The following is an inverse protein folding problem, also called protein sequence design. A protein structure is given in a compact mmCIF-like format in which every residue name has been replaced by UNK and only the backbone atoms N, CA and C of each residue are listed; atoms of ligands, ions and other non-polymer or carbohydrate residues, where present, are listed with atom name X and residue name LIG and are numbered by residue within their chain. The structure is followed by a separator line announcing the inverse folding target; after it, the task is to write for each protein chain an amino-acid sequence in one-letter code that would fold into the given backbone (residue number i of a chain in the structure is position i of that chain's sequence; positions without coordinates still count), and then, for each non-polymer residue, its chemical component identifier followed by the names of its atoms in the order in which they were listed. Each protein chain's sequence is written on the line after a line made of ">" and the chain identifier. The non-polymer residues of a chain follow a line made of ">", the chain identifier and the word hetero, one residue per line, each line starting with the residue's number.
data_IF_367961354347
#
_entry.id   IF_367961354347
#
_cell.length_a   1.000
_cell.length_b   1.000
_cell.length_c   1.000
_cell.angle_alpha   90.00
_cell.angle_beta   90.00
_cell.angle_gamma   90.00
#
_symmetry.space_group_name_H-M   'P 1'
#
loop_
_entity.id
_entity.type
_entity.pdbx_description
1 polymer ?
#
# COMPACT_ATOMS: atom_id res chain seq x y z
N UNK A 1 -20.15 -38.36 18.44
CA UNK A 1 -19.50 -38.78 17.58
C UNK A 1 -19.16 -37.62 15.90
N UNK A 2 -17.96 -36.78 15.63
CA UNK A 2 -17.89 -36.07 14.86
C UNK A 2 -18.66 -35.75 13.59
N UNK A 3 -19.33 -34.17 13.83
CA UNK A 3 -19.53 -33.84 12.47
C UNK A 3 -19.78 -32.75 12.44
N UNK A 4 -19.14 -31.50 13.34
CA UNK A 4 -19.75 -30.32 12.88
C UNK A 4 -18.49 -29.46 12.70
N UNK A 5 -17.00 -29.97 12.64
CA UNK A 5 -16.19 -28.50 12.53
C UNK A 5 -15.36 -28.43 10.91
N UNK A 6 -16.07 -28.71 10.21
CA UNK A 6 -15.47 -28.55 8.42
C UNK A 6 -16.46 -27.06 8.74
N UNK A 7 -18.02 -26.59 8.77
CA UNK A 7 -18.28 -25.47 8.37
C UNK A 7 -18.19 -24.13 8.68
N UNK A 8 -17.31 -24.63 10.00
CA UNK A 8 -17.12 -22.71 11.01
C UNK A 8 -15.84 -22.66 10.45
N UNK A 9 -14.74 -23.48 9.88
CA UNK A 9 -13.67 -22.64 9.02
C UNK A 9 -14.30 -21.99 7.74
N UNK A 10 -14.75 -23.17 6.89
CA UNK A 10 -15.20 -22.48 6.01
C UNK A 10 -16.33 -21.09 5.50
N UNK A 11 -17.23 -21.01 6.72
CA UNK A 11 -17.64 -19.68 7.13
C UNK A 11 -16.75 -18.55 7.55
N UNK A 12 -15.92 -18.93 8.54
CA UNK A 12 -14.45 -18.08 8.94
C UNK A 12 -14.31 -17.62 7.59
N UNK A 13 -13.26 -18.64 6.87
CA UNK A 13 -12.30 -18.08 5.36
C UNK A 13 -13.44 -17.00 4.79
N UNK A 14 -15.29 -17.06 4.48
CA UNK A 14 -15.83 -16.69 3.51
C UNK A 14 -15.91 -15.31 3.90
N UNK A 15 -15.74 -15.06 5.46
CA UNK A 15 -15.69 -13.95 5.96
C UNK A 15 -14.67 -13.02 5.87
N UNK A 16 -13.77 -13.82 6.51
CA UNK A 16 -12.14 -13.47 5.97
C UNK A 16 -11.81 -12.62 4.60
N UNK A 17 -12.21 -13.60 3.97
CA UNK A 17 -12.41 -13.21 2.18
C UNK A 17 -13.10 -11.94 1.86
N UNK A 18 -14.29 -12.58 2.61
CA UNK A 18 -15.72 -11.10 1.92
C UNK A 18 -15.11 -9.82 3.05
N UNK A 19 -14.32 -9.56 3.89
CA UNK A 19 -13.67 -8.26 4.47
C UNK A 19 -12.58 -8.26 3.43
N UNK A 20 -11.44 -9.15 3.20
CA UNK A 20 -10.79 -9.01 2.53
C UNK A 20 -11.13 -8.22 1.44
N UNK A 21 -11.78 -8.98 0.12
CA UNK A 21 -12.86 -8.46 -0.61
C UNK A 21 -13.73 -6.87 -0.31
N UNK A 22 -14.03 -7.04 0.59
CA UNK A 22 -14.23 -5.69 1.09
C UNK A 22 -13.18 -4.58 1.24
N UNK A 23 -12.39 -4.99 1.67
CA UNK A 23 -11.32 -4.01 1.67
C UNK A 23 -10.43 -3.71 0.51
N UNK A 24 -10.42 -5.10 -0.26
CA UNK A 24 -9.96 -4.79 -1.51
C UNK A 24 -10.71 -4.44 -2.64
N UNK A 25 -11.98 -4.27 -2.33
CA UNK A 25 -13.62 -3.32 -2.83
C UNK A 25 -13.16 -1.37 -3.06
N UNK A 26 -12.37 -1.34 -1.35
CA UNK A 26 -12.70 -0.03 -0.73
C UNK A 26 -10.97 0.53 -1.11
N UNK A 27 -10.36 -0.39 -1.51
CA UNK A 27 -8.67 -0.32 -2.14
C UNK A 27 -8.62 -0.31 -3.68
N UNK A 28 -9.03 -1.15 -4.41
CA UNK A 28 -9.35 -1.26 -5.78
C UNK A 28 -9.72 0.00 -6.48
N UNK A 29 -10.40 1.01 -5.83
CA UNK A 29 -10.40 2.38 -6.48
C UNK A 29 -9.10 3.17 -5.22
N UNK A 30 -8.48 2.68 -4.62
CA UNK A 30 -7.72 3.60 -3.52
C UNK A 30 -6.26 4.25 -4.26
N UNK A 31 -5.74 3.67 -5.58
CA UNK A 31 -5.14 4.42 -6.80
C UNK A 31 -6.08 4.86 -7.39
N UNK A 32 -6.34 6.27 -7.32
CA UNK A 32 -7.00 7.32 -7.54
C UNK A 32 -6.09 7.93 -7.79
N UNK A 33 -5.76 7.86 -9.48
CA UNK A 33 -4.28 8.74 -10.34
C UNK A 33 -5.00 10.48 -10.18
N UNK A 34 -6.32 10.59 -10.14
CA UNK A 34 -6.91 11.53 -9.70
C UNK A 34 -7.12 12.39 -8.33
N UNK A 35 -6.03 11.47 -7.37
CA UNK A 35 -6.27 12.47 -6.11
C UNK A 35 -4.64 12.42 -5.75
N UNK A 36 -4.08 13.51 -5.16
CA UNK A 36 -2.44 13.58 -4.21
C UNK A 36 -1.91 12.39 -4.00
N UNK A 37 -0.52 12.16 -3.94
CA UNK A 37 0.08 10.85 -3.12
C UNK A 37 -0.57 10.61 -1.45
N UNK A 38 -0.23 12.08 -1.38
CA UNK A 38 -0.43 12.15 0.01
C UNK A 38 -1.39 12.07 0.63
N UNK A 39 -2.43 13.01 -0.02
CA UNK A 39 -3.83 12.49 0.04
C UNK A 39 -4.79 10.57 -0.06
N UNK A 40 -3.85 10.45 -0.96
CA UNK A 40 -4.21 8.64 -1.23
C UNK A 40 -3.70 8.10 0.27
N UNK A 41 -2.60 8.45 0.98
CA UNK A 41 -2.10 7.62 1.28
C UNK A 41 -2.67 8.01 3.28
N UNK A 42 -2.60 9.19 3.08
CA UNK A 42 -3.96 9.64 4.14
C UNK A 42 -5.22 8.86 4.48
N UNK A 43 -5.74 8.84 3.06
CA UNK A 43 -7.27 7.92 2.90
C UNK A 43 -7.20 6.29 3.26
N UNK A 44 -6.47 5.65 2.79
CA UNK A 44 -5.80 4.38 2.89
C UNK A 44 -5.49 4.15 4.44
N UNK A 45 -4.51 5.37 5.47
CA UNK A 45 -4.16 5.19 6.53
C UNK A 45 -6.07 4.86 7.45
N UNK A 46 -6.07 6.26 7.58
CA UNK A 46 -7.45 6.63 8.08
C UNK A 46 -9.00 5.50 7.83
N UNK A 47 -8.75 4.71 6.60
CA UNK A 47 -9.87 3.43 6.59
C UNK A 47 -9.07 2.65 7.66
N UNK A 48 -7.77 2.11 7.63
CA UNK A 48 -7.12 0.65 8.08
C UNK A 48 -7.84 1.39 9.63
N UNK A 49 -6.99 2.49 10.33
CA UNK A 49 -7.47 3.13 11.68
C UNK A 49 -8.51 3.02 11.98
N UNK A 50 -9.79 3.41 11.25
CA UNK A 50 -10.96 3.32 11.19
C UNK A 50 -11.83 1.96 11.70
N UNK A 51 -10.87 0.78 10.86
CA UNK A 51 -11.21 -0.33 11.12
C UNK A 51 -10.97 -0.72 12.54
N UNK A 52 -9.65 -0.86 12.51
CA UNK A 52 -9.15 -0.89 13.90
C UNK A 52 -10.12 -0.43 15.14
N UNK A 53 -10.65 0.71 14.81
CA UNK A 53 -11.75 1.68 16.18
C UNK A 53 -12.69 0.66 16.21
N UNK A 54 -13.34 0.48 15.03
CA UNK A 54 -15.17 -0.03 14.94
C UNK A 54 -14.56 -1.83 15.27
N UNK A 55 -13.58 -2.70 15.51
CA UNK A 55 -13.66 -3.89 14.74
C UNK A 55 -12.62 -4.24 15.52
N UNK A 56 -11.64 -3.67 17.06
CA UNK A 56 -10.79 -4.06 17.28
C UNK A 56 -9.85 -5.82 17.44
N UNK A 57 -10.37 -6.73 17.55
CA UNK A 57 -10.08 -7.57 18.14
C UNK A 57 -10.45 -8.60 16.75
N UNK A 58 -12.25 -8.55 15.91
CA UNK A 58 -12.06 -9.20 14.67
C UNK A 58 -10.72 -8.42 13.29
N UNK A 59 -10.01 -7.21 13.54
CA UNK A 59 -9.66 -6.60 12.87
C UNK A 59 -8.00 -7.62 12.85
N UNK A 60 -7.37 -7.44 14.56
CA UNK A 60 -6.42 -8.04 14.57
C UNK A 60 -6.26 -9.86 14.34
N UNK A 61 -7.43 -10.07 14.38
CA UNK A 61 -7.69 -11.70 13.60
C UNK A 61 -7.45 -11.65 12.23
N UNK A 62 -8.08 -10.91 11.70
CA UNK A 62 -8.28 -10.81 10.17
C UNK A 62 -6.45 -10.58 9.72
N UNK A 63 -5.45 -9.91 10.15
CA UNK A 63 -4.36 -9.15 9.93
C UNK A 63 -3.31 -10.30 10.40
N UNK A 64 -3.76 -10.86 11.42
CA UNK A 64 -2.91 -12.30 12.18
C UNK A 64 -3.26 -13.41 10.47
N UNK A 65 -4.54 -13.38 10.86
CA UNK A 65 -4.55 -14.59 9.45
C UNK A 65 -4.12 -14.44 8.26
N UNK A 66 -3.99 -13.08 7.62
CA UNK A 66 -3.62 -13.03 6.45
C UNK A 66 -2.08 -12.72 6.42
N UNK A 67 -0.97 -12.56 7.28
CA UNK A 67 -0.04 -12.70 7.34
C UNK A 67 0.68 -13.97 7.50
N UNK A 68 -0.18 -14.96 8.75
CA UNK A 68 0.82 -15.91 8.78
C UNK A 68 0.33 -17.07 7.85
N UNK A 69 1.01 -18.13 7.41
CA UNK A 69 0.68 -19.26 7.15
C UNK A 69 0.57 -20.28 7.77
N UNK A 70 -0.42 -21.25 7.01
CA UNK A 70 -1.06 -22.47 8.13
C UNK A 70 -0.97 -23.78 7.88
N UNK A 71 -0.43 -25.00 8.45
CA UNK A 71 -0.41 -26.05 7.98
C UNK A 71 0.60 -26.03 6.60
N UNK A 72 0.96 -25.80 6.50
CA UNK A 72 2.27 -25.63 5.12
C UNK A 72 1.97 -24.85 3.63
N UNK A 73 0.79 -24.22 4.11
CA UNK A 73 0.68 -23.24 2.99
C UNK A 73 1.18 -21.89 3.58
N UNK A 74 1.83 -21.06 2.26
CA UNK A 74 1.95 -19.40 2.59
C UNK A 74 0.44 -19.00 3.19
N UNK A 75 0.79 -17.88 4.04
CA UNK A 75 -0.11 -17.07 4.23
C UNK A 75 -0.94 -16.31 2.97
N UNK A 76 -2.25 -16.13 3.38
CA UNK A 76 -3.16 -15.53 2.45
C UNK A 76 -2.22 -14.56 1.18
N UNK A 77 -1.72 -13.71 2.07
CA UNK A 77 -1.31 -12.14 1.13
C UNK A 77 -0.13 -12.75 0.78
N UNK A 78 0.47 -13.89 1.03
CA UNK A 78 1.75 -14.02 -0.18
C UNK A 78 1.35 -15.46 -1.51
N UNK A 79 -0.36 -15.68 -1.10
CA UNK A 79 -0.49 -16.13 -2.51
C UNK A 79 -0.52 -15.28 -3.93
N UNK A 80 -0.21 -16.31 -5.05
CA UNK A 80 -0.28 -15.84 -6.08
C UNK A 80 -1.12 -14.20 -6.71
N UNK A 81 -2.82 -14.59 -6.15
CA UNK A 81 -3.60 -14.15 -6.46
C UNK A 81 -4.26 -13.42 -4.63
N UNK A 82 -3.46 -12.97 -4.14
CA UNK A 82 -3.16 -12.70 -3.01
C UNK A 82 -2.96 -10.87 -2.53
N UNK A 83 -3.37 -10.46 -1.73
CA UNK A 83 -3.38 -8.87 -1.34
C UNK A 83 -1.99 -8.13 -1.98
N UNK A 84 -0.13 -9.17 -1.46
CA UNK A 84 0.53 -8.07 -2.20
C UNK A 84 1.13 -8.22 -3.84
N UNK A 85 0.46 -9.50 -4.30
CA UNK A 85 0.26 -9.70 -5.73
C UNK A 85 -0.36 -7.99 -6.35
N UNK A 86 -1.94 -8.23 -5.91
CA UNK A 86 -2.66 -7.41 -6.39
C UNK A 86 -2.07 -5.64 -6.44
N UNK A 87 -1.71 -5.10 -5.53
CA UNK A 87 -0.69 -4.73 -5.07
C UNK A 87 0.63 -4.43 -6.02
N UNK A 88 1.32 -5.36 -5.73
CA UNK A 88 2.53 -5.15 -6.87
C UNK A 88 1.80 -5.15 -8.22
N UNK A 89 0.80 -5.70 -9.10
CA UNK A 89 0.20 -5.82 -10.77
C UNK A 89 0.25 -4.18 -10.67
N UNK A 90 -0.68 -3.29 -9.28
CA UNK A 90 -0.64 -1.97 -9.32
C UNK A 90 0.50 -0.98 -9.54
N UNK A 91 1.30 -1.48 -9.08
CA UNK A 91 2.73 -0.46 -9.03
C UNK A 91 3.38 -1.07 -10.23
N UNK A 92 3.38 -1.90 -10.59
CA UNK A 92 4.15 -2.38 -12.03
C UNK A 92 3.54 -1.56 -13.32
N UNK A 93 2.38 -1.38 -13.01
CA UNK A 93 1.41 -0.80 -14.29
C UNK A 93 1.60 0.80 -14.45
N UNK A 94 1.92 1.03 -12.64
CA UNK A 94 2.16 2.68 -13.23
C UNK A 94 3.76 2.70 -13.66
N UNK A 95 4.69 1.98 -13.03
CA UNK A 95 6.12 2.01 -13.76
C UNK A 95 6.34 2.04 -14.91
N UNK A 96 5.27 0.89 -15.59
CA UNK A 96 5.04 0.19 -17.35
C UNK A 96 4.66 2.02 -17.65
N UNK A 97 3.23 2.41 -17.34
CA UNK A 97 3.02 3.70 -17.83
C UNK A 97 3.99 4.43 -18.01
N UNK A 98 4.97 5.14 -16.93
CA UNK A 98 5.85 5.54 -16.88
C UNK A 98 7.55 5.70 -17.59
N UNK A 99 7.28 4.34 -18.51
CA UNK A 99 8.49 3.57 -18.87
C UNK A 99 10.02 3.46 -18.06
N UNK A 100 9.36 2.77 -16.66
CA UNK A 100 9.92 2.52 -16.02
C UNK A 100 10.07 0.84 -15.60
N UNK A 101 11.19 0.01 -15.27
CA UNK A 101 11.42 -0.94 -15.14
C UNK A 101 10.61 -1.38 -14.12
N UNK A 102 9.57 -2.58 -13.85
CA UNK A 102 8.49 -2.56 -12.61
C UNK A 102 9.27 -3.42 -11.38
N UNK A 103 10.98 -3.62 -11.54
CA UNK A 103 11.50 -4.46 -10.45
C UNK A 103 11.56 -3.75 -9.32
N UNK A 104 11.06 -4.78 -8.56
CA UNK A 104 11.04 -4.56 -6.70
C UNK A 104 9.52 -4.11 -6.36
N UNK A 105 8.75 -4.02 -7.26
CA UNK A 105 7.28 -3.73 -7.28
C UNK A 105 6.63 -4.70 -5.57
N UNK A 106 7.31 -5.90 -6.15
CA UNK A 106 6.79 -7.32 -5.11
C UNK A 106 7.52 -7.11 -3.36
N UNK A 107 8.16 -6.43 -3.42
CA UNK A 107 8.95 -5.98 -2.01
C UNK A 107 8.18 -4.63 -1.57
N UNK A 108 8.23 -3.89 -2.95
CA UNK A 108 7.43 -2.75 -2.18
C UNK A 108 6.18 -2.92 -1.67
N UNK A 109 5.48 -3.89 -2.16
CA UNK A 109 4.03 -4.13 -1.76
C UNK A 109 3.91 -4.82 -0.57
N UNK A 110 4.71 -5.91 -0.37
CA UNK A 110 5.39 -6.63 0.81
C UNK A 110 5.25 -5.80 1.90
N UNK A 111 6.09 -4.93 1.98
CA UNK A 111 6.42 -3.96 3.06
C UNK A 111 5.61 -2.68 2.77
N UNK A 112 4.79 -2.02 2.21
CA UNK A 112 3.35 -1.57 2.54
C UNK A 112 2.35 -2.01 3.20
N UNK A 113 2.06 -3.43 3.43
CA UNK A 113 0.60 -4.33 3.51
C UNK A 113 1.32 -4.59 4.86
N UNK A 114 2.57 -5.29 5.24
CA UNK A 114 3.18 -5.17 6.41
C UNK A 114 2.73 -4.73 7.35
N UNK A 115 3.52 -3.37 6.94
CA UNK A 115 3.29 -2.18 7.38
C UNK A 115 2.25 -1.61 8.43
N UNK A 116 1.07 -1.80 6.94
CA UNK A 116 -0.14 -1.21 7.58
C UNK A 116 -0.66 -2.25 8.52
N UNK A 117 -0.63 -3.70 8.70
CA UNK A 117 -1.47 -5.08 8.83
C UNK A 117 -0.44 -4.78 10.68
N UNK A 118 0.76 -4.97 10.71
CA UNK A 118 1.17 -4.75 11.78
C UNK A 118 1.11 -3.38 12.64
N UNK A 119 0.61 -2.20 12.22
CA UNK A 119 0.68 -0.96 12.50
C UNK A 119 -1.12 -1.42 13.41
N UNK A 120 -2.01 -2.31 12.84
CA UNK A 120 -2.75 -1.82 13.16
C UNK A 120 -3.23 -3.30 13.84
N UNK A 121 -2.55 -4.52 13.92
CA UNK A 121 -2.00 -5.27 15.22
C UNK A 121 -1.85 -4.88 16.61
N UNK A 122 -0.79 -3.73 16.26
CA UNK A 122 0.09 -3.15 17.65
C UNK A 122 -0.68 -2.16 18.34
N UNK A 123 -1.39 -1.17 17.18
CA UNK A 123 -2.46 -0.60 18.16
C UNK A 123 -3.34 -0.95 18.59
N UNK A 124 -4.22 -2.19 18.01
CA UNK A 124 -5.42 -2.66 18.95
C UNK A 124 -4.95 -3.58 20.42
N UNK A 125 -3.42 -3.73 20.37
CA UNK A 125 -2.50 -4.75 21.35
C UNK A 125 -2.19 -3.10 22.49
N UNK A 126 -2.22 -2.11 21.99
CA UNK A 126 -1.59 -0.70 23.39
C UNK A 126 -3.34 -0.54 23.87
N UNK A 127 -4.22 -0.78 23.91
CA UNK A 127 -5.29 -0.86 25.00
C UNK A 127 -5.47 0.48 24.94
N UNK A 128 -4.90 1.85 24.19
CA UNK A 128 -5.37 3.38 24.21
C UNK A 128 -6.39 3.57 23.36
N UNK A 129 -6.76 4.76 23.57
CA UNK A 129 -7.79 5.31 22.98
C UNK A 129 -7.12 6.05 21.59
N UNK A 130 -7.62 5.84 19.96
CA UNK A 130 -7.29 6.06 19.24
C UNK A 130 -6.82 7.45 18.89
N UNK A 131 -5.09 7.87 19.10
CA UNK A 131 -4.86 9.07 18.60
C UNK A 131 -5.15 9.17 16.99
N UNK A 132 -5.28 10.25 16.75
CA UNK A 132 -5.57 10.76 15.47
C UNK A 132 -3.79 11.11 14.85
N UNK A 133 -3.22 11.09 15.53
CA UNK A 133 -1.31 10.65 15.44
C UNK A 133 -1.13 9.81 14.80
N UNK A 134 -1.96 8.38 15.20
CA UNK A 134 -1.67 7.37 14.38
C UNK A 134 -1.50 6.90 12.78
N UNK A 135 -2.94 7.66 12.63
CA UNK A 135 -3.06 7.74 11.31
C UNK A 135 -2.56 8.38 10.40
N UNK A 136 -2.13 9.36 10.96
CA UNK A 136 -1.28 10.41 10.72
C UNK A 136 0.29 9.83 10.12
N UNK A 137 1.00 9.48 11.36
CA UNK A 137 2.15 8.63 11.39
C UNK A 137 2.11 7.76 10.22
N UNK A 138 0.78 6.40 10.63
CA UNK A 138 1.28 5.49 8.89
C UNK A 138 1.17 6.44 7.93
N UNK A 139 0.27 6.74 7.64
CA UNK A 139 -0.01 7.60 5.96
C UNK A 139 1.25 8.47 5.66
N UNK A 140 2.01 9.17 6.58
CA UNK A 140 3.32 9.47 6.33
C UNK A 140 4.86 8.39 5.85
N UNK A 141 4.15 7.62 6.66
CA UNK A 141 5.45 5.91 7.06
C UNK A 141 4.92 5.42 5.29
N UNK A 142 3.45 4.91 5.09
CA UNK A 142 3.57 4.17 3.71
C UNK A 142 4.22 4.94 2.34
N UNK A 143 3.73 6.89 2.65
CA UNK A 143 4.13 7.93 1.38
C UNK A 143 5.67 7.78 1.41
N UNK A 144 6.68 8.18 2.71
CA UNK A 144 8.05 7.98 2.33
C UNK A 144 8.47 6.23 1.71
N UNK A 145 7.93 5.38 2.07
CA UNK A 145 7.84 4.50 0.95
C UNK A 145 8.01 4.25 -0.10
N UNK A 146 6.81 4.44 -0.52
CA UNK A 146 6.73 4.70 -1.88
C UNK A 146 7.38 6.11 -2.91
N UNK A 147 7.81 7.09 -2.24
CA UNK A 147 8.73 7.93 -2.27
C UNK A 147 9.77 7.72 -2.60
N UNK A 148 10.76 6.97 -1.79
CA UNK A 148 12.15 6.60 -1.18
C UNK A 148 11.93 5.63 -2.68
N UNK A 149 11.37 4.34 -3.25
CA UNK A 149 10.69 3.76 -3.81
C UNK A 149 11.41 4.51 -5.58
N UNK A 150 9.80 4.99 -5.87
CA UNK A 150 9.53 6.09 -7.23
C UNK A 150 11.36 6.67 -7.52
N UNK A 151 11.76 7.57 -6.30
CA UNK A 151 12.83 8.05 -6.66
C UNK A 151 14.09 7.30 -7.18
N UNK A 152 14.04 6.37 -6.17
CA UNK A 152 15.29 5.03 -6.60
C UNK A 152 15.23 4.62 -7.76
N UNK A 153 14.04 4.83 -8.68
CA UNK A 153 13.96 4.32 -9.92
C UNK A 153 13.92 5.45 -11.18
N UNK A 154 14.41 6.67 -10.44
CA UNK A 154 14.10 7.94 -11.04
C UNK A 154 12.88 8.54 -11.55
N UNK A 155 11.94 8.46 -10.79
CA UNK A 155 10.63 8.68 -10.76
C UNK A 155 10.49 9.45 -9.57
N UNK A 156 10.38 10.67 -10.10
CA UNK A 156 10.39 12.34 -9.09
C UNK A 156 8.41 12.41 -9.05
N UNK A 157 7.91 12.32 -7.61
CA UNK A 157 6.27 12.81 -7.50
C UNK A 157 6.12 13.87 -6.76
N UNK A 158 4.85 15.13 -7.16
CA UNK A 158 4.51 16.00 -6.41
C UNK A 158 3.71 15.30 -5.74
N UNK A 159 3.99 15.42 -4.80
CA UNK A 159 2.68 14.82 -3.76
C UNK A 159 1.39 15.18 -2.82
N UNK A 160 1.51 16.65 -3.65
CA UNK A 160 0.61 17.63 -3.61
C UNK A 160 -0.63 17.38 -4.89
N UNK A 161 -0.17 17.27 -5.84
CA UNK A 161 -0.60 17.32 -7.16
C UNK A 161 -1.36 15.94 -7.33
N UNK A 162 -2.46 16.21 -7.68
CA UNK A 162 -3.05 14.60 -8.58
C UNK A 162 -2.13 13.67 -9.65
N UNK A 163 -1.63 12.36 -9.67
CA UNK A 163 -1.33 11.98 -11.01
C UNK A 163 -1.39 12.09 -12.00
N UNK A 164 -1.05 12.43 -12.67
CA UNK A 164 -1.23 12.75 -14.06
C UNK A 164 0.04 11.85 -15.08
N UNK A 165 -0.16 10.68 -15.37
CA UNK A 165 0.82 9.85 -15.92
C UNK A 165 1.88 10.85 -17.21
N UNK A 166 0.95 11.55 -17.74
CA UNK A 166 1.70 12.16 -19.14
C UNK A 166 2.18 13.72 -18.12
N UNK A 167 2.35 13.49 -17.36
CA UNK A 167 3.27 14.45 -16.46
C UNK A 167 4.27 14.10 -15.50
N UNK A 168 3.95 12.94 -14.97
CA UNK A 168 5.15 12.23 -14.24
C UNK A 168 6.45 12.53 -14.52
N UNK A 169 6.95 13.47 -13.96
CA UNK A 169 8.67 13.63 -14.91
C UNK A 169 9.37 12.36 -14.51
N UNK A 170 10.31 12.11 -15.22
CA UNK A 170 11.11 11.03 -15.07
C UNK A 170 12.68 11.71 -14.12
N UNK A 171 13.41 11.37 -13.52
CA UNK A 171 14.78 12.65 -13.08
C UNK A 171 15.55 12.46 -14.23
N UNK A 172 15.33 11.55 -15.35
CA UNK A 172 16.34 11.43 -16.16
C UNK A 172 16.03 12.51 -17.42
N UNK A 173 14.84 12.75 -17.15
CA UNK A 173 14.92 14.07 -17.92
C UNK A 173 14.67 15.29 -17.37
N UNK A 174 14.79 15.37 -15.70
CA UNK A 174 14.54 16.90 -15.20
C UNK A 174 16.02 16.86 -14.96
N UNK A 175 17.36 16.27 -15.18
CA UNK A 175 18.47 16.55 -15.06
C UNK A 175 19.11 16.84 -16.02
N UNK A 176 18.66 15.96 -17.49
CA UNK A 176 19.17 16.79 -18.84
C UNK A 176 18.42 18.10 -18.99
N UNK A 177 17.66 19.11 -18.35
CA UNK A 177 16.93 20.26 -18.27
C UNK A 177 17.79 20.75 -17.67
N UNK A 178 18.42 20.39 -16.17
CA UNK A 178 19.45 20.78 -15.35
C UNK A 178 20.66 21.05 -16.20
N UNK A 179 21.15 20.24 -16.48
CA UNK A 179 22.43 20.23 -17.72
C UNK A 179 22.40 20.96 -19.02
N UNK A 180 21.31 21.24 -19.23
CA UNK A 180 20.70 22.29 -20.99
C UNK A 180 20.14 23.61 -20.01
N UNK A 181 20.38 24.07 -18.86
CA UNK A 181 20.56 25.41 -18.48
C UNK A 181 21.53 25.75 -18.40
N UNK A 182 22.70 24.74 -18.00
CA UNK A 182 24.30 24.86 -17.42
C UNK A 182 24.75 25.55 -18.66
N UNK A 183 24.44 25.57 -20.43
CA UNK A 183 25.28 26.09 -20.89
C UNK A 183 25.26 27.75 -21.47
N UNK A 184 26.41 28.17 -20.95
CA UNK A 184 26.62 29.50 -21.65
C UNK A 184 26.04 31.06 -21.45
N UNK A 185 26.51 31.54 -20.33
CA UNK A 185 26.66 33.13 -20.29
C UNK A 185 27.86 33.74 -21.70
N UNK A 186 27.36 33.92 -22.83
CA UNK A 186 28.34 34.19 -23.90
C UNK A 186 28.39 35.74 -23.09
N UNK A 187 29.67 35.89 -22.82
CA UNK A 187 30.24 37.01 -21.96
C UNK A 187 30.95 37.55 -23.32
N UNK A 188 30.54 38.67 -24.16
CA UNK A 188 30.98 39.47 -25.38
C UNK A 188 31.53 40.29 -24.47
#
# INVERSE_FOLDING_TARGET
>A
MYRHFDDRDDLFDSVAQAMVAAVRRRLSGTVDMGMPPRKSAQRAASRIVALVQRFPQSTRFLFEHQMVGVRGKPAPALRPDGAIAELAAAISSFLERVNVHPSGADQLAAALIGTAATTAIWHVAQSGEPDESVSRRLAETLWASVDAFLRSKGVIVDPDRALDPDRVRTARAALVDLRGESQSPSFL
#
